data_IF_687888187013
#
_entry.id   IF_687888187013
#
_cell.length_a   1.000
_cell.length_b   1.000
_cell.length_c   1.000
_cell.angle_alpha   90.00
_cell.angle_beta   90.00
_cell.angle_gamma   90.00
#
_symmetry.space_group_name_H-M   'P 1'
#
loop_
_entity.id
_entity.type
_entity.pdbx_description
1 polymer ?
#
# COMPACT_ATOMS: atom_id res chain seq x y z
N UNK A 1 -1.15 13.51 38.36
CA UNK A 1 -0.63 14.16 37.29
C UNK A 1 0.78 13.61 37.25
N UNK A 2 1.16 13.05 36.64
CA UNK A 2 2.75 12.41 36.06
C UNK A 2 3.19 13.85 35.33
N UNK A 3 4.31 13.95 36.04
CA UNK A 3 5.04 15.20 35.04
C UNK A 3 5.96 14.28 33.93
N UNK A 4 5.71 15.23 32.86
CA UNK A 4 6.66 15.22 32.06
C UNK A 4 8.38 14.66 32.22
N UNK A 5 8.81 14.20 32.29
CA UNK A 5 10.59 14.07 33.22
C UNK A 5 11.11 14.43 31.49
N UNK A 6 11.65 15.92 30.97
CA UNK A 6 12.48 15.76 30.23
C UNK A 6 13.31 15.17 30.10
N UNK A 7 13.61 14.69 28.95
CA UNK A 7 14.85 14.21 28.65
C UNK A 7 15.95 14.81 28.61
N UNK A 8 17.22 14.47 29.35
CA UNK A 8 18.52 15.08 29.22
C UNK A 8 19.35 15.11 28.14
N UNK A 9 19.65 16.26 27.72
CA UNK A 9 20.16 16.38 26.53
C UNK A 9 21.25 15.52 25.68
N UNK A 10 22.04 14.82 26.37
CA UNK A 10 22.53 13.94 26.07
C UNK A 10 22.22 12.67 26.16
N UNK A 11 21.11 12.25 26.23
CA UNK A 11 20.14 11.02 26.16
C UNK A 11 19.43 11.42 24.50
N UNK A 12 18.67 12.91 24.29
CA UNK A 12 18.66 13.10 23.18
C UNK A 12 19.90 13.17 21.83
N UNK A 13 20.80 13.53 21.87
CA UNK A 13 21.77 13.28 21.05
C UNK A 13 22.19 12.12 20.69
N UNK A 14 21.90 10.99 21.78
CA UNK A 14 22.21 9.52 21.35
C UNK A 14 21.07 8.85 20.82
N UNK A 15 19.88 9.27 21.15
CA UNK A 15 18.36 8.65 20.64
C UNK A 15 18.11 8.87 19.05
N UNK A 16 18.80 10.48 18.70
CA UNK A 16 19.03 10.65 17.91
C UNK A 16 19.86 10.20 16.91
N UNK A 17 20.97 9.93 17.21
CA UNK A 17 22.05 9.17 16.27
C UNK A 17 21.23 7.85 16.29
N UNK A 18 20.94 6.84 16.79
CA UNK A 18 20.06 5.88 16.91
C UNK A 18 18.94 5.79 15.69
N UNK A 19 18.39 6.95 15.73
CA UNK A 19 17.14 6.67 14.36
C UNK A 19 17.95 7.21 13.11
N UNK A 20 18.82 7.90 13.44
CA UNK A 20 19.55 7.84 12.07
C UNK A 20 19.86 6.78 11.55
N UNK A 21 20.45 6.01 12.51
CA UNK A 21 21.06 4.55 11.83
C UNK A 21 19.93 4.19 11.56
N UNK A 22 19.07 4.03 11.83
CA UNK A 22 18.00 2.76 11.73
C UNK A 22 16.97 3.77 9.97
N UNK A 23 16.98 4.63 10.79
CA UNK A 23 16.52 5.85 8.97
C UNK A 23 16.63 5.14 7.57
N UNK A 24 18.74 4.82 8.06
CA UNK A 24 19.58 4.74 6.48
C UNK A 24 19.14 3.08 6.08
N UNK A 25 18.96 2.40 6.58
CA UNK A 25 18.46 0.88 6.31
C UNK A 25 17.16 0.81 6.07
N UNK A 26 16.55 1.79 6.42
CA UNK A 26 14.56 1.54 5.65
C UNK A 26 14.16 1.54 4.31
N UNK A 27 13.70 0.83 3.59
CA UNK A 27 13.81 1.04 2.36
C UNK A 27 12.07 1.15 2.24
N UNK A 28 11.15 1.26 0.76
CA UNK A 28 9.64 1.02 0.90
C UNK A 28 9.25 -0.52 1.03
N UNK A 29 10.12 -1.36 0.99
CA UNK A 29 9.60 -2.55 1.97
C UNK A 29 9.20 -2.59 3.67
N UNK A 30 9.77 -1.26 4.65
CA UNK A 30 9.32 -1.49 5.33
C UNK A 30 8.26 -0.56 5.59
N UNK A 31 7.21 -1.27 6.50
CA UNK A 31 5.97 -1.22 6.38
C UNK A 31 5.78 0.64 7.31
N UNK A 32 6.56 0.98 8.14
CA UNK A 32 6.75 2.19 8.48
C UNK A 32 7.05 3.49 7.46
N UNK A 33 8.07 2.84 7.10
CA UNK A 33 8.86 3.33 6.14
C UNK A 33 7.41 3.75 4.49
N UNK A 34 7.45 2.96 4.00
CA UNK A 34 6.04 2.81 2.76
C UNK A 34 4.88 3.53 3.59
N UNK A 35 4.53 3.91 5.01
CA UNK A 35 2.90 4.52 5.18
C UNK A 35 3.16 5.74 5.15
N UNK A 36 4.70 6.15 5.67
CA UNK A 36 5.44 7.90 5.64
C UNK A 36 5.95 7.97 4.17
N UNK A 37 5.83 7.60 3.47
CA UNK A 37 6.58 7.83 1.91
C UNK A 37 5.00 7.80 1.07
N UNK A 38 4.29 7.34 1.14
CA UNK A 38 2.74 7.42 0.33
C UNK A 38 2.00 8.20 1.26
N UNK A 39 2.35 8.59 2.41
CA UNK A 39 1.37 9.48 2.74
C UNK A 39 1.37 11.03 1.29
N UNK A 40 2.33 11.14 0.82
CA UNK A 40 2.37 12.15 -0.25
C UNK A 40 1.95 11.18 -0.83
N UNK A 41 0.48 11.75 -2.06
CA UNK A 41 -0.14 10.66 -2.90
C UNK A 41 0.72 11.13 -4.53
N UNK A 42 1.38 12.03 -4.51
CA UNK A 42 2.77 11.92 -5.80
C UNK A 42 3.68 10.91 -5.75
N UNK A 43 4.00 10.36 -4.76
CA UNK A 43 4.52 8.96 -4.76
C UNK A 43 3.54 7.59 -4.88
N UNK A 44 2.55 7.65 -4.52
CA UNK A 44 1.82 6.66 -5.34
C UNK A 44 1.63 6.76 -6.57
N UNK A 45 1.54 7.76 -7.03
CA UNK A 45 1.11 7.97 -8.32
C UNK A 45 2.34 7.77 -9.30
N UNK A 46 3.49 7.97 -8.76
CA UNK A 46 4.57 7.43 -9.72
C UNK A 46 5.07 6.31 -9.85
N UNK A 47 4.76 5.51 -8.68
CA UNK A 47 5.45 4.09 -8.43
C UNK A 47 3.76 3.36 -9.66
N UNK A 48 2.53 3.87 -9.75
CA UNK A 48 1.63 3.46 -10.45
C UNK A 48 2.17 3.79 -12.46
N UNK A 49 2.86 5.18 -12.45
CA UNK A 49 3.29 5.37 -13.56
C UNK A 49 4.03 4.59 -13.78
N UNK A 50 5.21 4.22 -13.42
CA UNK A 50 6.19 3.25 -14.01
C UNK A 50 5.98 1.71 -14.04
N UNK A 51 4.88 1.45 -13.26
CA UNK A 51 4.15 -0.16 -13.26
C UNK A 51 3.42 -0.21 -14.39
N UNK A 52 3.20 1.03 -14.64
CA UNK A 52 1.44 0.97 -16.04
C UNK A 52 2.20 1.46 -16.94
N UNK A 53 3.09 2.36 -17.38
CA UNK A 53 4.03 2.32 -18.46
C UNK A 53 2.92 3.45 -18.89
N UNK A 54 2.43 4.59 -18.25
CA UNK A 54 1.16 5.95 -18.27
C UNK A 54 1.82 7.08 -17.63
N UNK A 55 2.34 8.21 -18.13
CA UNK A 55 2.77 9.08 -17.80
C UNK A 55 1.62 10.03 -17.27
N UNK A 56 0.60 9.61 -17.98
CA UNK A 56 -0.53 10.80 -18.14
C UNK A 56 -1.36 10.83 -17.26
N UNK A 57 -0.85 9.22 -16.43
CA UNK A 57 -2.01 8.41 -14.97
C UNK A 57 -1.98 9.82 -13.86
N UNK A 58 -2.85 9.88 -13.06
CA UNK A 58 -3.40 10.89 -12.16
C UNK A 58 -4.21 10.84 -11.18
N UNK A 59 -3.78 10.68 -9.94
CA UNK A 59 -4.27 10.18 -9.18
C UNK A 59 -5.63 11.27 -8.57
N UNK A 60 -6.97 10.74 -8.44
CA UNK A 60 -7.66 11.22 -7.97
C UNK A 60 -8.14 11.21 -6.51
N UNK A 61 -7.75 10.05 -5.92
CA UNK A 61 -7.95 9.40 -4.41
C UNK A 61 -7.25 8.25 -4.41
N UNK A 62 -6.15 8.32 -3.05
CA UNK A 62 -5.63 7.38 -2.25
C UNK A 62 -6.18 6.83 -0.86
N UNK A 63 -6.45 5.65 -0.05
CA UNK A 63 -6.32 5.21 0.70
C UNK A 63 -5.56 4.76 1.74
N UNK A 64 -4.48 4.90 2.34
CA UNK A 64 -3.47 3.86 3.13
C UNK A 64 -4.43 3.24 3.76
N UNK A 65 -4.11 1.63 4.36
CA UNK A 65 -4.38 0.93 5.04
C UNK A 65 -5.64 1.16 5.35
N UNK A 66 -6.38 0.65 3.76
CA UNK A 66 -7.75 0.61 4.23
C UNK A 66 -8.44 -0.72 4.67
N UNK A 67 -9.17 -0.36 5.45
CA UNK A 67 -9.72 -1.41 5.98
C UNK A 67 -11.58 -2.08 5.15
N UNK A 68 -10.79 -3.14 4.85
CA UNK A 68 -12.58 -3.58 4.08
C UNK A 68 -12.55 -4.94 5.37
N UNK A 69 -13.65 -4.57 5.75
CA UNK A 69 -14.40 -4.98 6.82
C UNK A 69 -15.58 -6.43 6.02
N UNK A 70 -15.69 -7.75 5.81
CA UNK A 70 -16.66 -8.57 5.64
C UNK A 70 -17.22 -8.74 7.02
N UNK A 71 -18.43 -8.87 7.12
CA UNK A 71 -19.62 -8.87 7.71
C UNK A 71 -19.93 -10.69 8.28
N UNK A 72 -19.49 -11.34 6.89
CA UNK A 72 -19.47 -13.17 6.85
C UNK A 72 -18.22 -14.24 6.79
N UNK A 73 -17.08 -12.95 6.63
CA UNK A 73 -16.23 -13.43 5.69
C UNK A 73 -14.72 -12.93 6.19
N UNK A 74 -13.46 -13.67 5.76
CA UNK A 74 -12.73 -12.70 6.55
C UNK A 74 -12.43 -11.07 6.07
N UNK A 75 -11.99 -9.99 7.09
CA UNK A 75 -11.74 -8.82 6.58
C UNK A 75 -10.39 -8.74 6.35
N UNK A 76 -10.07 -7.71 5.93
CA UNK A 76 -8.31 -7.07 5.04
C UNK A 76 -7.87 -5.67 5.69
N UNK A 77 -6.57 -5.42 5.69
CA UNK A 77 -6.71 -4.13 5.68
C UNK A 77 -5.69 -4.42 4.89
N UNK A 78 -5.80 -3.41 3.58
CA UNK A 78 -4.98 -2.98 2.10
C UNK A 78 -3.69 -2.10 2.59
N UNK A 79 -2.58 -2.36 1.81
CA UNK A 79 -1.40 -1.20 2.13
C UNK A 79 -2.11 0.30 1.59
N UNK A 80 -2.37 -0.16 0.29
CA UNK A 80 -3.08 0.99 -0.72
C UNK A 80 -4.15 0.82 -1.62
N UNK A 81 -5.33 1.64 -1.36
CA UNK A 81 -6.23 1.47 -2.47
C UNK A 81 -5.98 3.15 -3.39
N UNK A 82 -5.78 3.13 -4.61
CA UNK A 82 -6.24 4.39 -5.35
C UNK A 82 -7.03 4.45 -6.56
N UNK A 83 -7.48 5.22 -6.64
CA UNK A 83 -8.17 5.45 -7.90
C UNK A 83 -7.82 6.55 -8.83
N UNK A 84 -7.38 6.55 -10.00
CA UNK A 84 -6.89 7.33 -11.00
C UNK A 84 -8.16 8.04 -11.97
N UNK A 85 -7.70 9.15 -12.70
CA UNK A 85 -8.83 9.75 -13.62
C UNK A 85 -9.47 9.32 -14.62
N UNK A 86 -8.97 7.88 -15.27
CA UNK A 86 -9.66 7.30 -15.70
C UNK A 86 -11.01 6.29 -15.14
N UNK A 87 -10.80 6.64 -13.81
CA UNK A 87 -11.75 5.63 -13.34
C UNK A 87 -11.26 4.15 -12.79
N UNK A 88 -9.94 3.78 -12.77
CA UNK A 88 -9.24 2.42 -12.88
C UNK A 88 -8.79 2.50 -10.98
N UNK A 89 -9.29 1.48 -10.55
CA UNK A 89 -8.85 1.15 -8.93
C UNK A 89 -7.62 -0.09 -8.77
N UNK A 90 -7.08 0.94 -8.03
CA UNK A 90 -5.56 -0.19 -7.58
C UNK A 90 -5.31 -0.19 -6.57
N UNK A 91 -4.99 -1.70 -6.09
CA UNK A 91 -4.77 -2.32 -4.63
C UNK A 91 -3.00 -2.48 -5.08
N UNK A 92 -2.33 -1.89 -4.20
CA UNK A 92 -0.96 -2.06 -4.26
C UNK A 92 -0.83 -2.51 -2.74
N UNK A 93 0.20 -3.21 -2.94
CA UNK A 93 0.44 -4.18 -1.90
C UNK A 93 2.18 -4.48 -1.17
N UNK A 94 2.94 -4.19 -0.61
CA UNK A 94 3.97 -4.80 -0.26
C UNK A 94 4.48 -5.57 0.55
N UNK A 95 4.94 -6.86 -0.09
CA UNK A 95 5.44 -8.38 0.70
C UNK A 95 6.98 -8.43 0.19
N UNK A 96 7.44 -8.33 2.08
CA UNK A 96 8.82 -9.02 1.67
C UNK A 96 9.03 -10.91 1.49
N UNK A 97 8.14 -11.68 1.90
CA UNK A 97 7.87 -12.73 1.75
C UNK A 97 6.79 -13.53 0.65
N UNK A 98 7.47 -14.29 0.04
CA UNK A 98 7.11 -14.46 -1.20
C UNK A 98 5.31 -15.24 -0.76
N UNK A 99 5.57 -16.14 -0.51
CA UNK A 99 4.13 -16.49 0.66
C UNK A 99 2.89 -15.36 0.75
N UNK A 100 3.38 -14.38 1.19
CA UNK A 100 2.64 -13.09 1.27
C UNK A 100 2.16 -12.46 0.12
N UNK A 101 2.61 -12.79 -1.63
CA UNK A 101 2.01 -12.54 -2.86
C UNK A 101 1.63 -13.41 -3.86
N UNK A 102 1.11 -14.82 -3.43
CA UNK A 102 0.67 -15.67 -4.05
C UNK A 102 -1.08 -15.50 -4.61
N UNK A 103 -0.91 -15.73 -6.04
CA UNK A 103 -1.83 -15.57 -7.09
C UNK A 103 -3.12 -15.68 -6.27
N UNK A 104 -3.72 -16.50 -4.90
CA UNK A 104 -5.04 -16.71 -4.37
C UNK A 104 -5.28 -15.68 -3.46
N UNK A 105 -3.92 -14.82 -2.74
CA UNK A 105 -4.16 -13.42 -2.18
C UNK A 105 -4.66 -12.33 -2.94
N UNK A 106 -3.92 -12.35 -4.33
CA UNK A 106 -4.42 -11.67 -5.35
C UNK A 106 -5.65 -11.49 -5.80
N UNK A 107 -6.23 -12.35 -5.76
CA UNK A 107 -8.01 -13.39 -6.56
C UNK A 107 -8.46 -12.43 -5.13
N UNK A 108 -8.20 -12.86 -4.19
CA UNK A 108 -8.93 -12.46 -2.67
C UNK A 108 -9.18 -10.95 -2.72
N UNK A 109 -7.73 -10.49 -2.52
CA UNK A 109 -8.16 -9.00 -2.52
C UNK A 109 -8.81 -7.99 -3.66
N UNK A 110 -9.18 -8.47 -5.10
CA UNK A 110 -9.79 -8.02 -6.29
C UNK A 110 -11.35 -8.53 -5.31
N UNK A 111 -11.57 -9.24 -5.01
CA UNK A 111 -12.87 -9.68 -4.63
C UNK A 111 -13.21 -9.14 -3.25
N UNK A 112 -12.52 -8.66 -2.57
CA UNK A 112 -12.69 -7.17 -1.59
C UNK A 112 -13.30 -6.33 -2.27
N UNK A 113 -12.25 -5.42 -3.07
CA UNK A 113 -12.13 -4.35 -3.92
C UNK A 113 -13.47 -4.42 -4.91
N UNK A 114 -13.59 -5.39 -5.69
CA UNK A 114 -15.05 -5.40 -6.41
C UNK A 114 -16.39 -5.34 -5.51
N UNK A 115 -16.31 -6.18 -4.63
CA UNK A 115 -17.50 -5.90 -3.86
C UNK A 115 -17.84 -5.02 -2.78
N UNK A 116 -17.16 -3.92 -3.17
CA UNK A 116 -17.11 -2.83 -2.48
C UNK A 116 -16.92 -1.66 -3.05
N UNK A 117 -16.60 -1.67 -3.92
CA UNK A 117 -16.78 -0.94 -5.62
C UNK A 117 -18.29 -0.42 -5.62
N UNK A 118 -18.98 -1.00 -5.70
CA UNK A 118 -20.63 -1.24 -6.59
C UNK A 118 -21.18 -0.90 -5.55
N UNK A 119 -21.91 0.02 -5.72
CA UNK A 119 -23.40 0.80 -5.04
C UNK A 119 -24.71 -0.55 -5.39
N UNK A 120 -25.33 0.11 -4.30
CA UNK A 120 -26.66 -0.54 -4.26
C UNK A 120 -27.41 -0.13 -5.87
N UNK A 121 -27.93 -1.39 -6.67
CA UNK A 121 -28.78 -0.82 -7.83
C UNK A 121 -27.56 -1.22 -8.98
N UNK A 122 -26.35 -1.36 -8.95
CA UNK A 122 -25.66 -1.19 -10.21
C UNK A 122 -25.11 -2.96 -9.89
N UNK A 123 -24.88 -2.75 -11.38
CA UNK A 123 -24.37 -4.23 -12.09
C UNK A 123 -23.04 -4.57 -12.28
N UNK A 124 -22.81 -5.83 -12.08
CA UNK A 124 -21.25 -6.31 -12.50
C UNK A 124 -20.61 -5.89 -13.44
N UNK A 125 -21.57 -5.48 -14.61
CA UNK A 125 -20.91 -4.57 -16.11
C UNK A 125 -20.14 -2.89 -16.00
N UNK A 126 -20.44 -2.80 -14.21
CA UNK A 126 -20.38 -1.56 -13.97
C UNK A 126 -18.71 -1.41 -13.33
N UNK A 127 -18.56 -2.89 -13.28
CA UNK A 127 -16.85 -2.53 -12.44
C UNK A 127 -15.82 -1.91 -13.40
N UNK A 128 -15.03 -0.68 -12.75
CA UNK A 128 -14.11 -0.55 -13.37
C UNK A 128 -13.06 -1.72 -13.41
N UNK A 129 -12.09 -1.20 -14.28
CA UNK A 129 -10.81 -2.03 -14.07
C UNK A 129 -10.31 -1.63 -13.12
N UNK A 130 -9.79 -2.72 -12.09
CA UNK A 130 -9.37 -3.17 -10.99
C UNK A 130 -7.88 -4.19 -11.20
N UNK A 131 -6.92 -3.32 -10.31
CA UNK A 131 -5.45 -3.95 -10.62
C UNK A 131 -5.24 -4.06 -9.67
N UNK A 132 -4.85 -5.46 -9.34
CA UNK A 132 -3.99 -6.00 -7.98
C UNK A 132 -2.66 -6.10 -8.32
N UNK A 133 -1.66 -5.07 -7.43
CA UNK A 133 -0.52 -5.05 -8.12
C UNK A 133 0.32 -5.02 -6.34
N UNK A 134 1.41 -6.41 -5.99
CA UNK A 134 1.83 -6.55 -5.30
C UNK A 134 3.71 -6.57 -5.73
N UNK A 135 4.45 -5.59 -5.16
CA UNK A 135 5.48 -5.05 -4.86
C UNK A 135 6.58 -6.31 -4.04
N UNK A 136 7.37 -6.88 -4.40
CA UNK A 136 7.77 -8.21 -3.96
C UNK A 136 9.35 -7.74 -3.59
N UNK A 137 10.05 -8.13 -2.46
CA UNK A 137 11.30 -8.16 -2.33
C UNK A 137 12.05 -9.30 -3.39
N UNK A 138 11.42 -10.56 -3.34
CA UNK A 138 12.23 -11.71 -4.49
C UNK A 138 11.36 -11.79 -5.79
N UNK A 139 11.70 -12.44 -6.78
CA UNK A 139 10.86 -12.90 -7.74
C UNK A 139 10.27 -13.81 -7.56
N UNK A 140 8.75 -13.32 -6.93
CA UNK A 140 7.73 -14.32 -6.65
C UNK A 140 7.43 -15.22 -7.50
N UNK A 141 7.30 -14.90 -8.58
CA UNK A 141 7.02 -15.67 -9.56
C UNK A 141 7.83 -16.85 -10.21
N UNK A 142 9.16 -16.25 -10.07
CA UNK A 142 10.12 -16.91 -10.71
C UNK A 142 10.87 -16.93 -12.16
N UNK A 143 10.28 -16.02 -12.75
CA UNK A 143 10.34 -15.65 -14.15
C UNK A 143 11.94 -15.14 -14.30
N UNK A 144 12.61 -14.44 -13.09
CA UNK A 144 13.81 -13.64 -13.35
C UNK A 144 13.81 -12.25 -14.56
N UNK A 145 12.32 -11.78 -14.61
CA UNK A 145 12.30 -10.84 -15.53
C UNK A 145 12.74 -9.72 -14.94
N UNK A 146 12.62 -8.02 -15.33
CA UNK A 146 13.40 -6.87 -14.79
C UNK A 146 11.75 -6.65 -14.37
#
# INVERSE_FOLDING_TARGET
MTTATSLQPGTLLLQREIYLSILKDLTIMDDIFMRNVLKDSACTEYILKVIMDQDNLKLEDQILQADYKNLQGRSSILDCIALDNSGRKYNIEFQNADSGASLKRARYHGSLVDATTLETGQVPNDLPDTYIIFITTNDTLGFNLP
#
